data_IF_574700787755
#
_entry.id   IF_574700787755
#
_cell.length_a   1.000
_cell.length_b   1.000
_cell.length_c   1.000
_cell.angle_alpha   90.00
_cell.angle_beta   90.00
_cell.angle_gamma   90.00
#
_symmetry.space_group_name_H-M   'P 1'
#
loop_
_entity.id
_entity.type
_entity.pdbx_description
1 polymer ?
#
# COMPACT_ATOMS: atom_id res chain seq x y z
N UNK A 1 -7.16 20.13 -48.10
CA UNK A 1 -6.41 20.44 -47.29
C UNK A 1 -6.85 19.80 -46.10
N UNK A 2 -6.21 18.56 -45.28
CA UNK A 2 -6.69 18.11 -44.14
C UNK A 2 -5.37 16.94 -43.48
N UNK A 3 -4.21 18.05 -43.29
CA UNK A 3 -3.39 16.74 -42.17
C UNK A 3 -2.39 17.42 -41.53
N UNK A 4 -3.15 18.87 -40.75
CA UNK A 4 -2.18 19.49 -39.82
C UNK A 4 -2.98 19.31 -38.99
N UNK A 5 -4.18 18.85 -38.52
CA UNK A 5 -4.83 19.09 -37.14
C UNK A 5 -4.22 17.90 -35.67
N UNK A 6 -4.28 16.47 -36.35
CA UNK A 6 -3.81 15.43 -35.42
C UNK A 6 -2.32 15.89 -34.66
N UNK A 7 -1.37 16.49 -35.56
CA UNK A 7 0.36 16.78 -34.47
C UNK A 7 -0.08 17.79 -33.27
N UNK A 8 -0.10 19.00 -33.44
CA UNK A 8 -0.52 19.75 -32.73
C UNK A 8 -0.97 19.36 -31.07
N UNK A 9 -1.71 18.73 -30.77
CA UNK A 9 -2.66 17.94 -29.46
C UNK A 9 -2.01 17.15 -28.68
N UNK A 10 -0.66 16.70 -28.98
CA UNK A 10 0.32 15.85 -28.56
C UNK A 10 1.41 16.95 -27.39
N UNK A 11 1.47 17.81 -27.92
CA UNK A 11 2.52 18.81 -26.86
C UNK A 11 1.77 19.64 -25.89
N UNK A 12 0.38 19.53 -26.00
CA UNK A 12 -0.33 20.72 -25.72
C UNK A 12 -0.50 20.29 -23.50
N UNK A 13 -0.91 18.91 -23.59
CA UNK A 13 -1.33 18.18 -21.99
C UNK A 13 -0.35 18.24 -21.48
N UNK A 14 1.31 18.10 -21.95
CA UNK A 14 2.32 18.15 -21.53
C UNK A 14 2.89 19.26 -20.70
N UNK A 15 2.26 20.62 -20.73
CA UNK A 15 2.52 21.54 -20.17
C UNK A 15 1.41 22.18 -19.86
N UNK A 16 -0.06 21.87 -19.94
CA UNK A 16 -0.77 22.73 -19.81
C UNK A 16 -1.92 21.81 -18.95
N UNK A 17 -1.55 21.60 -17.28
CA UNK A 17 -2.45 20.68 -16.74
C UNK A 17 -4.24 21.03 -16.84
N UNK A 18 -4.49 22.14 -17.69
CA UNK A 18 -6.28 22.71 -17.52
C UNK A 18 -6.78 21.30 -18.75
N UNK A 19 -5.97 20.93 -19.52
CA UNK A 19 -6.34 19.96 -20.51
C UNK A 19 -6.08 18.44 -20.05
N UNK A 20 -5.47 18.28 -18.96
CA UNK A 20 -5.99 16.52 -18.38
C UNK A 20 -7.30 16.39 -18.61
N UNK A 21 -7.66 15.14 -18.98
CA UNK A 21 -8.67 13.92 -19.16
C UNK A 21 -8.25 12.91 -18.89
N UNK A 22 -9.32 12.14 -18.91
CA UNK A 22 -9.68 10.96 -18.19
C UNK A 22 -8.74 9.91 -19.37
N UNK A 23 -8.81 10.03 -20.53
CA UNK A 23 -8.50 9.54 -21.69
C UNK A 23 -7.08 9.23 -21.32
N UNK A 24 -6.33 10.66 -21.28
CA UNK A 24 -4.73 11.20 -21.14
C UNK A 24 -4.28 10.61 -20.38
N UNK A 25 -4.90 10.29 -19.32
CA UNK A 25 -4.39 9.88 -17.47
C UNK A 25 -4.57 8.31 -17.40
N UNK A 26 -5.45 7.42 -18.29
CA UNK A 26 -5.94 6.51 -18.52
C UNK A 26 -4.37 5.45 -19.18
N UNK A 27 -4.38 6.49 -20.18
CA UNK A 27 -3.19 5.84 -21.24
C UNK A 27 -1.53 6.06 -20.70
N UNK A 28 -1.31 6.89 -20.05
CA UNK A 28 -0.02 7.51 -19.89
C UNK A 28 0.67 7.15 -18.72
N UNK A 29 -0.84 7.42 -16.98
CA UNK A 29 -0.36 7.13 -15.89
C UNK A 29 -1.26 5.86 -15.29
N UNK A 30 -2.48 5.49 -15.48
CA UNK A 30 -2.73 4.11 -15.60
C UNK A 30 -2.69 3.16 -16.72
N UNK A 31 -1.63 2.64 -17.33
CA UNK A 31 -1.93 1.91 -18.60
C UNK A 31 -2.26 0.28 -18.25
N UNK A 32 -1.90 0.05 -16.60
CA UNK A 32 -2.68 -1.44 -16.33
C UNK A 32 -4.15 -0.93 -15.78
N UNK A 33 -4.89 -0.10 -16.17
CA UNK A 33 -6.36 0.45 -15.70
C UNK A 33 -6.45 0.13 -14.05
N UNK A 34 -6.13 0.12 -13.49
CA UNK A 34 -6.31 -0.15 -12.17
C UNK A 34 -7.06 0.66 -10.98
N UNK A 35 -6.95 2.09 -11.63
CA UNK A 35 -7.64 3.19 -11.37
C UNK A 35 -9.03 3.19 -11.28
N UNK A 36 -9.95 3.24 -10.45
CA UNK A 36 -11.16 3.67 -10.64
C UNK A 36 -11.63 4.88 -11.65
N UNK A 37 -12.92 5.48 -12.26
CA UNK A 37 -12.92 6.42 -13.39
C UNK A 37 -13.32 7.71 -11.84
N UNK A 38 -13.71 7.22 -11.06
CA UNK A 38 -13.88 8.46 -9.47
C UNK A 38 -12.61 8.67 -9.18
N UNK A 39 -11.57 7.62 -8.70
CA UNK A 39 -9.92 7.85 -8.86
C UNK A 39 -9.21 8.75 -9.44
N UNK A 40 -9.50 8.36 -10.80
CA UNK A 40 -9.19 9.29 -11.77
C UNK A 40 -9.44 10.95 -11.84
N UNK A 41 -10.93 10.95 -12.01
CA UNK A 41 -11.25 12.28 -11.46
C UNK A 41 -11.37 13.25 -10.41
N UNK A 42 -11.03 12.49 -9.18
CA UNK A 42 -10.55 13.53 -8.30
C UNK A 42 -9.36 13.75 -8.21
N UNK A 43 -8.33 12.56 -8.92
CA UNK A 43 -6.68 13.22 -9.09
C UNK A 43 -6.66 14.38 -10.04
N UNK A 44 -7.04 14.07 -11.11
CA UNK A 44 -7.49 15.18 -12.22
C UNK A 44 -8.11 16.74 -11.80
N UNK A 45 -8.81 16.49 -10.81
CA UNK A 45 -9.38 17.79 -10.21
C UNK A 45 -8.63 18.55 -9.44
N UNK A 46 -7.88 17.62 -8.66
CA UNK A 46 -6.66 17.92 -7.76
C UNK A 46 -5.52 18.55 -8.23
N UNK A 47 -5.18 17.82 -9.34
CA UNK A 47 -3.71 18.42 -10.58
C UNK A 47 -4.27 19.38 -10.97
N UNK A 48 -5.68 20.01 -11.22
CA UNK A 48 -6.55 21.31 -12.20
C UNK A 48 -6.16 22.45 -11.08
N UNK A 49 -6.80 22.14 -9.89
CA UNK A 49 -7.24 23.58 -8.70
C UNK A 49 -5.89 23.73 -8.42
N UNK A 50 -4.64 23.24 -7.90
CA UNK A 50 -3.00 23.39 -7.39
C UNK A 50 -2.25 23.73 -8.88
N UNK A 51 -2.92 23.97 -9.96
CA UNK A 51 -1.71 24.06 -11.44
C UNK A 51 -0.76 22.87 -11.63
N UNK A 52 -0.93 21.45 -10.68
CA UNK A 52 0.17 20.50 -11.21
C UNK A 52 -0.22 19.65 -12.16
N UNK A 53 1.49 19.55 -12.83
CA UNK A 53 1.27 18.43 -14.23
C UNK A 53 1.86 17.40 -13.95
N UNK A 54 1.15 16.13 -13.88
CA UNK A 54 1.72 14.73 -13.38
C UNK A 54 2.32 14.33 -14.64
N UNK A 55 3.15 14.87 -15.59
CA UNK A 55 3.85 14.57 -16.19
C UNK A 55 5.31 14.78 -16.51
N UNK A 56 5.29 16.30 -15.66
CA UNK A 56 6.77 17.09 -15.35
C UNK A 56 6.94 16.53 -13.90
N UNK A 57 6.09 15.61 -13.29
CA UNK A 57 6.06 14.56 -11.67
C UNK A 57 6.26 15.40 -10.48
N UNK A 58 5.29 16.77 -10.63
CA UNK A 58 4.77 17.73 -9.54
C UNK A 58 3.38 17.63 -9.02
N UNK A 59 2.85 16.23 -9.15
CA UNK A 59 1.78 15.24 -8.69
C UNK A 59 2.09 14.03 -8.83
N UNK A 60 1.69 13.06 -7.82
CA UNK A 60 1.94 11.62 -7.97
C UNK A 60 0.33 11.19 -7.86
N UNK A 61 -0.03 9.96 -8.63
CA UNK A 61 -0.74 9.25 -8.58
C UNK A 61 -0.44 7.66 -8.02
N UNK A 62 -0.63 7.07 -6.62
CA UNK A 62 0.06 6.03 -6.31
C UNK A 62 -1.47 5.28 -5.77
N UNK A 63 -1.28 3.98 -6.98
CA UNK A 63 -2.25 2.67 -6.60
C UNK A 63 -1.47 1.89 -6.08
N UNK A 64 -1.84 1.27 -4.89
CA UNK A 64 -1.47 -0.40 -4.48
C UNK A 64 -1.91 -1.63 -4.08
N UNK A 65 -2.33 -2.51 -5.20
CA UNK A 65 -3.34 -3.48 -5.05
C UNK A 65 -5.03 -3.06 -5.03
N UNK A 66 -5.60 -3.05 -3.98
CA UNK A 66 -6.95 -3.20 -3.85
C UNK A 66 -7.15 -1.61 -3.31
N UNK A 67 -5.74 -0.97 -2.34
CA UNK A 67 -6.36 0.32 -1.53
C UNK A 67 -6.76 1.45 -2.37
N UNK A 68 -7.17 2.07 -1.99
CA UNK A 68 -7.41 3.55 -2.51
C UNK A 68 -6.17 4.73 -2.79
N UNK A 69 -6.74 5.28 -4.40
CA UNK A 69 -5.21 5.79 -4.67
C UNK A 69 -5.34 6.90 -3.92
N UNK A 70 -3.78 6.96 -3.78
CA UNK A 70 -2.73 8.33 -3.15
C UNK A 70 -2.25 8.97 -3.87
N UNK A 71 -2.57 10.56 -3.80
CA UNK A 71 -2.59 11.76 -4.48
C UNK A 71 -1.58 12.25 -4.02
N UNK A 72 0.17 12.65 -4.44
CA UNK A 72 1.05 12.70 -3.90
C UNK A 72 1.06 13.96 -4.63
N UNK A 73 1.54 15.25 -3.54
CA UNK A 73 2.47 16.51 -4.36
C UNK A 73 4.01 15.99 -4.15
N UNK A 74 4.86 16.54 -5.09
CA UNK A 74 6.11 16.11 -4.58
C UNK A 74 6.78 17.34 -4.79
N UNK A 75 7.97 17.47 -4.17
CA UNK A 75 9.08 18.14 -3.64
C UNK A 75 8.95 19.55 -4.41
N UNK A 76 9.59 19.50 -5.41
CA UNK A 76 9.70 20.59 -6.81
C UNK A 76 8.31 20.97 -6.97
N UNK A 77 7.36 20.80 -6.36
CA UNK A 77 5.86 21.58 -6.76
C UNK A 77 6.54 22.69 -5.31
N UNK A 78 5.86 22.07 -4.66
CA UNK A 78 6.22 23.12 -3.24
C UNK A 78 7.58 24.31 -3.46
N UNK A 79 8.58 23.93 -4.06
CA UNK A 79 9.66 24.90 -4.92
C UNK A 79 9.36 25.81 -5.65
N UNK A 80 8.48 25.56 -6.59
CA UNK A 80 8.32 25.90 -7.12
C UNK A 80 7.35 27.02 -7.30
N UNK A 81 6.25 26.79 -6.54
CA UNK A 81 5.22 27.56 -5.77
C UNK A 81 5.78 28.50 -5.29
N UNK A 82 6.60 28.77 -3.76
CA UNK A 82 7.76 29.35 -2.80
C UNK A 82 8.40 30.38 -3.65
N UNK A 83 8.88 29.62 -4.94
CA UNK A 83 10.11 30.83 -5.62
C UNK A 83 8.74 31.60 -6.66
N UNK A 84 7.67 31.34 -6.44
CA UNK A 84 6.87 32.10 -7.57
C UNK A 84 6.17 32.97 -6.52
N UNK A 85 6.28 33.08 -5.40
CA UNK A 85 5.82 33.93 -4.37
C UNK A 85 6.70 34.92 -3.85
N UNK A 86 6.25 36.35 -4.46
CA UNK A 86 6.83 37.58 -4.19
C UNK A 86 7.76 38.13 -3.21
N UNK A 87 7.23 37.47 -2.31
CA UNK A 87 7.66 37.48 -0.82
C UNK A 87 8.79 36.68 -0.17
N UNK A 88 8.63 35.28 -0.81
CA UNK A 88 10.13 34.22 -0.79
C UNK A 88 11.49 35.07 -0.70
N UNK A 89 12.66 35.01 -0.02
CA UNK A 89 13.69 35.20 0.38
C UNK A 89 14.54 34.09 0.63
N UNK A 90 14.41 32.58 0.07
CA UNK A 90 15.25 31.68 0.26
C UNK A 90 15.19 30.55 1.02
N UNK A 91 15.55 29.66 1.16
CA UNK A 91 15.43 28.64 2.05
C UNK A 91 16.99 27.70 2.94
N UNK A 92 17.24 27.70 4.44
CA UNK A 92 17.94 26.73 4.58
C UNK A 92 17.50 25.25 4.82
N UNK A 93 17.98 24.26 4.79
CA UNK A 93 18.00 22.84 5.26
C UNK A 93 18.61 21.80 5.48
N UNK A 94 19.19 21.09 6.46
CA UNK A 94 19.80 19.45 6.30
C UNK A 94 19.16 18.98 7.45
N UNK A 95 20.34 18.18 8.34
CA UNK A 95 20.07 16.85 9.07
C UNK A 95 20.68 17.36 10.60
N UNK A 96 19.99 16.97 11.61
CA UNK A 96 20.44 16.78 12.95
C UNK A 96 20.77 15.46 13.47
N UNK A 97 21.73 15.65 14.01
CA UNK A 97 22.41 13.97 13.84
C UNK A 97 23.21 14.42 15.21
N UNK A 98 23.53 12.70 15.79
CA UNK A 98 24.98 13.23 16.97
C UNK A 98 25.49 12.39 16.41
N UNK A 99 26.60 13.18 17.39
CA UNK A 99 27.93 12.67 17.05
C UNK A 99 28.87 13.10 18.27
N UNK A 100 29.29 11.83 19.28
CA UNK A 100 30.19 12.06 20.10
C UNK A 100 29.64 12.69 21.51
N UNK A 101 28.40 12.15 21.48
CA UNK A 101 27.39 12.63 22.30
C UNK A 101 26.54 14.39 22.94
N UNK A 102 27.21 14.63 21.20
CA UNK A 102 26.83 16.31 21.10
C UNK A 102 25.58 15.81 19.79
N UNK A 103 24.49 16.58 19.95
CA UNK A 103 23.67 17.26 18.98
C UNK A 103 24.54 18.04 17.90
N UNK A 104 24.01 17.93 16.55
CA UNK A 104 25.07 18.76 15.79
C UNK A 104 23.74 19.10 14.35
N UNK A 105 24.23 19.65 13.87
CA UNK A 105 23.13 20.28 12.76
C UNK A 105 24.12 20.70 11.33
N UNK A 106 24.00 20.06 10.06
CA UNK A 106 24.53 20.22 8.93
C UNK A 106 23.72 20.96 8.29
N UNK A 107 24.71 21.73 7.34
CA UNK A 107 23.54 22.45 6.57
C UNK A 107 23.45 21.14 4.52
N UNK A 108 22.30 20.83 4.38
CA UNK A 108 22.21 20.27 3.53
C UNK A 108 22.17 18.75 4.32
N UNK A 109 22.69 17.21 2.93
CA UNK A 109 22.68 16.08 3.64
C UNK A 109 23.47 14.92 3.69
N UNK A 110 25.03 16.29 4.72
CA UNK A 110 26.36 15.44 4.99
C UNK A 110 25.77 15.67 6.51
N UNK A 111 26.58 14.24 6.70
CA UNK A 111 26.99 14.18 7.76
C UNK A 111 28.27 13.45 8.23
N UNK A 112 28.89 13.44 9.12
CA UNK A 112 30.03 12.78 9.38
C UNK A 112 30.25 11.10 9.28
N UNK A 113 30.94 10.17 9.02
CA UNK A 113 30.82 8.46 9.15
C UNK A 113 30.60 8.53 10.25
N UNK A 114 30.16 7.77 11.16
CA UNK A 114 29.49 7.04 12.48
C UNK A 114 28.78 8.26 13.30
N UNK A 115 28.31 8.95 12.45
CA UNK A 115 26.90 9.59 13.13
C UNK A 115 25.89 9.56 12.70
N UNK A 116 24.83 9.57 14.06
CA UNK A 116 23.51 9.04 14.27
C UNK A 116 22.59 9.76 13.43
N UNK A 117 21.96 9.39 12.67
CA UNK A 117 20.46 10.55 11.89
C UNK A 117 19.30 10.68 13.52
N UNK A 118 19.47 12.20 13.44
CA UNK A 118 18.20 12.00 14.87
C UNK A 118 16.87 12.80 14.38
N UNK A 119 17.13 13.41 12.96
CA UNK A 119 15.74 14.25 12.68
C UNK A 119 15.99 15.23 11.59
N UNK A 120 15.62 15.84 10.92
CA UNK A 120 15.68 16.89 9.88
C UNK A 120 15.31 18.17 10.29
N UNK A 121 16.04 19.44 9.68
CA UNK A 121 15.27 20.88 9.74
C UNK A 121 16.15 21.45 8.63
N UNK A 122 14.83 23.00 8.25
CA UNK A 122 14.75 23.73 7.60
C UNK A 122 13.89 24.71 8.21
N UNK A 123 14.61 26.26 7.45
CA UNK A 123 13.84 27.45 7.44
C UNK A 123 13.81 28.15 5.89
N UNK A 124 12.49 28.89 6.26
CA UNK A 124 12.10 29.15 5.06
C UNK A 124 11.99 30.93 5.44
N UNK A 125 12.59 31.69 4.76
CA UNK A 125 12.44 33.08 4.92
C UNK A 125 11.24 33.77 3.96
N UNK A 126 11.38 34.82 4.48
CA UNK A 126 10.07 35.49 4.01
C UNK A 126 10.38 37.13 4.11
N UNK A 127 10.01 37.28 2.82
CA UNK A 127 10.31 39.39 3.24
C UNK A 127 9.42 40.32 4.11
N UNK A 128 8.33 39.77 3.99
CA UNK A 128 7.17 40.07 4.70
C UNK A 128 7.31 40.08 6.35
N UNK A 129 8.30 39.08 6.46
CA UNK A 129 8.53 38.71 8.09
C UNK A 129 9.76 38.72 8.95
N UNK A 130 9.76 38.80 9.92
CA UNK A 130 10.79 39.36 10.84
C UNK A 130 11.86 38.47 11.16
N UNK A 131 11.10 37.28 11.35
CA UNK A 131 11.74 35.46 11.90
C UNK A 131 11.23 34.76 10.40
N UNK A 132 12.09 33.85 10.35
CA UNK A 132 11.86 32.81 9.70
C UNK A 132 11.01 31.87 9.73
N UNK A 133 10.16 31.03 8.85
CA UNK A 133 9.35 30.15 9.28
C UNK A 133 10.54 28.53 9.61
N UNK A 134 10.56 27.98 10.69
CA UNK A 134 11.12 27.28 10.82
C UNK A 134 10.63 25.57 11.26
N UNK A 135 11.07 24.87 10.98
CA UNK A 135 10.69 23.17 11.33
C UNK A 135 11.15 22.33 11.66
N UNK A 136 11.47 21.46 12.68
CA UNK A 136 12.14 20.15 13.05
C UNK A 136 11.49 18.72 13.11
N UNK A 137 12.17 17.94 12.47
CA UNK A 137 11.33 16.67 12.71
C UNK A 137 11.96 15.87 13.15
N UNK A 138 11.65 14.49 13.23
CA UNK A 138 12.29 13.60 14.03
C UNK A 138 12.27 12.54 13.27
N UNK A 139 13.30 11.95 12.94
CA UNK A 139 13.74 10.23 12.06
C UNK A 139 12.87 9.56 11.99
N UNK A 140 12.67 9.33 13.14
CA UNK A 140 12.05 8.11 13.35
C UNK A 140 10.20 8.14 13.58
N UNK A 141 9.90 8.94 13.26
CA UNK A 141 8.44 9.42 13.02
C UNK A 141 8.14 9.25 11.01
N UNK A 142 9.06 9.67 10.71
CA UNK A 142 9.44 9.41 9.25
C UNK A 142 10.30 8.32 8.46
N UNK A 143 11.18 7.30 9.05
CA UNK A 143 11.64 6.23 8.67
C UNK A 143 10.85 5.22 8.26
N UNK A 144 11.06 5.21 6.62
CA UNK A 144 10.08 3.76 6.23
C UNK A 144 10.69 2.89 5.66
N UNK A 145 11.53 2.88 5.85
CA UNK A 145 13.04 1.69 5.79
C UNK A 145 12.13 -0.02 6.75
N UNK A 146 12.09 -0.41 5.92
CA UNK A 146 11.49 -1.89 6.18
C UNK A 146 12.59 -2.58 6.70
N UNK A 147 14.02 -2.60 6.36
CA UNK A 147 14.96 -3.23 6.72
C UNK A 147 14.99 -2.54 8.68
N UNK A 148 15.51 -1.53 8.50
CA UNK A 148 15.13 -1.14 10.09
C UNK A 148 13.87 -1.34 11.16
N UNK A 149 12.91 -1.07 10.34
CA UNK A 149 11.86 -1.79 11.19
C UNK A 149 12.13 -3.19 11.73
N UNK A 150 12.64 -3.98 10.89
CA UNK A 150 12.55 -5.12 11.16
C UNK A 150 13.87 -5.75 11.82
N UNK A 151 14.78 -5.41 11.86
CA UNK A 151 16.10 -5.18 12.59
C UNK A 151 15.31 -5.07 13.93
N UNK A 152 15.10 -3.56 14.62
CA UNK A 152 14.15 -3.51 15.48
C UNK A 152 13.76 -4.36 15.88
N UNK A 153 12.48 -4.54 15.54
CA UNK A 153 11.70 -6.39 15.78
C UNK A 153 12.58 -6.88 16.28
N UNK A 154 13.63 -7.57 16.07
CA UNK A 154 14.11 -8.65 15.49
C UNK A 154 15.57 -8.30 16.86
N UNK A 155 16.05 -7.66 16.98
CA UNK A 155 16.48 -6.86 18.38
C UNK A 155 15.51 -7.22 19.96
N UNK A 156 14.28 -6.68 19.95
CA UNK A 156 13.14 -6.56 20.57
C UNK A 156 13.22 -8.10 21.44
N UNK A 157 13.30 -8.69 20.26
CA UNK A 157 12.95 -10.55 20.53
C UNK A 157 14.18 -11.09 20.87
N UNK A 158 15.32 -10.52 21.18
CA UNK A 158 16.88 -10.92 21.21
C UNK A 158 17.16 -11.86 20.67
N UNK A 159 16.81 -12.18 19.04
CA UNK A 159 16.74 -12.63 18.09
C UNK A 159 18.28 -12.04 17.13
N UNK A 160 19.09 -13.19 16.90
CA UNK A 160 20.25 -12.47 16.20
C UNK A 160 19.43 -12.24 14.82
N UNK A 161 20.40 -11.06 14.05
CA UNK A 161 19.94 -10.12 13.05
C UNK A 161 21.18 -11.05 12.04
N UNK A 162 20.62 -11.84 10.95
CA UNK A 162 21.44 -12.83 10.09
C UNK A 162 20.78 -11.83 8.36
N UNK A 163 21.82 -11.73 7.93
CA UNK A 163 22.14 -10.66 6.16
C UNK A 163 21.16 -11.87 5.01
N UNK A 164 20.58 -11.49 4.37
CA UNK A 164 19.88 -10.48 4.04
C UNK A 164 19.04 -10.80 4.99
N UNK A 165 18.12 -9.69 5.53
CA UNK A 165 16.85 -9.09 6.47
C UNK A 165 15.52 -9.57 5.54
N UNK A 166 15.24 -10.78 6.17
CA UNK A 166 13.84 -11.54 5.60
C UNK A 166 12.41 -10.48 6.23
N UNK A 167 11.62 -10.48 5.27
CA UNK A 167 10.20 -10.43 5.80
C UNK A 167 9.31 -11.62 6.86
N UNK A 168 8.38 -11.64 6.62
CA UNK A 168 7.59 -12.26 7.63
C UNK A 168 7.41 -13.96 7.00
N UNK A 169 7.34 -13.68 5.22
CA UNK A 169 7.21 -14.53 4.29
C UNK A 169 8.51 -15.64 4.12
N UNK A 170 9.49 -14.84 4.91
CA UNK A 170 10.74 -15.71 4.15
C UNK A 170 11.51 -15.18 3.02
N UNK A 171 11.24 -13.95 2.21
CA UNK A 171 11.48 -13.32 1.07
C UNK A 171 12.24 -11.93 1.86
N UNK A 172 13.51 -11.84 1.08
CA UNK A 172 15.07 -10.39 1.77
C UNK A 172 13.98 -9.50 1.17
N UNK A 173 14.17 -8.52 2.02
CA UNK A 173 13.79 -7.28 2.15
C UNK A 173 14.87 -6.65 1.19
N UNK A 174 14.30 -5.66 0.21
CA UNK A 174 14.85 -4.98 -0.70
C UNK A 174 15.24 -3.39 -0.70
N UNK A 175 16.23 -2.76 -0.65
CA UNK A 175 16.38 -1.64 -0.19
C UNK A 175 15.15 -0.79 -0.50
N UNK A 176 15.07 0.42 0.43
CA UNK A 176 14.39 1.47 -0.67
C UNK A 176 15.18 3.25 -0.01
N UNK A 177 14.62 4.34 -0.77
CA UNK A 177 15.08 5.35 -0.35
C UNK A 177 15.93 5.69 0.99
N UNK A 178 14.81 5.12 1.62
CA UNK A 178 15.07 5.85 2.91
C UNK A 178 16.96 4.99 4.08
N UNK A 179 16.77 3.57 3.03
CA UNK A 179 18.05 2.94 3.24
C UNK A 179 19.06 3.82 2.31
N UNK A 180 19.13 4.11 1.24
CA UNK A 180 19.88 4.44 0.70
C UNK A 180 20.58 5.97 0.49
N UNK A 181 19.76 6.87 0.78
CA UNK A 181 19.71 7.98 1.37
C UNK A 181 18.79 8.92 2.37
N UNK A 182 19.22 8.12 3.29
CA UNK A 182 18.26 8.85 4.58
C UNK A 182 18.36 10.23 5.10
N UNK A 183 19.46 10.70 5.03
CA UNK A 183 19.37 12.20 4.81
C UNK A 183 18.81 12.81 4.04
N UNK A 184 19.51 12.50 3.03
CA UNK A 184 18.22 13.80 1.70
C UNK A 184 16.84 13.05 1.79
N UNK A 185 16.33 12.27 2.20
CA UNK A 185 14.77 11.95 2.73
C UNK A 185 14.49 12.65 3.99
N UNK A 186 15.09 12.81 4.82
CA UNK A 186 14.52 13.48 6.03
C UNK A 186 14.69 14.76 6.02
N UNK A 187 16.15 15.51 5.23
CA UNK A 187 15.82 16.68 5.08
C UNK A 187 14.68 17.10 4.06
N UNK A 188 14.31 16.66 3.14
CA UNK A 188 13.41 16.78 2.08
C UNK A 188 11.75 16.90 3.34
N UNK A 189 11.85 16.38 4.51
CA UNK A 189 10.37 16.02 5.14
C UNK A 189 10.79 17.60 5.53
N UNK A 190 11.62 17.74 6.57
CA UNK A 190 11.67 18.96 6.97
C UNK A 190 11.63 20.25 6.47
N UNK A 191 12.12 19.96 4.99
CA UNK A 191 12.14 21.46 3.73
C UNK A 191 10.65 21.55 3.59
N UNK A 192 9.63 20.66 3.22
CA UNK A 192 8.51 20.52 2.81
C UNK A 192 7.47 21.15 3.95
N UNK A 193 7.95 20.29 5.34
CA UNK A 193 6.65 20.63 6.00
C UNK A 193 6.94 22.74 6.54
N UNK A 194 7.91 23.21 6.64
CA UNK A 194 8.38 24.38 6.86
C UNK A 194 7.85 25.59 5.23
N UNK A 195 7.95 24.86 4.23
CA UNK A 195 6.96 25.29 3.35
C UNK A 195 5.67 25.89 3.06
N UNK A 196 5.22 24.29 4.05
CA UNK A 196 3.59 24.83 4.45
C UNK A 196 2.86 26.05 5.74
N UNK A 197 4.04 25.67 5.81
CA UNK A 197 3.64 26.74 7.35
C UNK A 197 4.27 28.14 6.92
N UNK A 198 5.29 28.16 5.91
CA UNK A 198 5.44 29.71 5.40
C UNK A 198 4.56 30.11 4.47
N UNK A 199 4.05 29.40 3.84
CA UNK A 199 2.70 29.46 2.40
C UNK A 199 1.83 28.59 2.31
N UNK A 200 0.67 28.96 3.86
CA UNK A 200 -0.49 27.99 4.15
C UNK A 200 -1.35 28.16 3.04
N UNK A 201 -1.75 29.48 2.56
CA UNK A 201 -2.31 29.77 1.30
C UNK A 201 -2.41 28.38 0.10
N UNK A 202 -1.23 28.76 -0.51
CA UNK A 202 -0.81 28.35 -1.25
C UNK A 202 -0.13 26.77 -1.07
N UNK A 203 0.01 26.71 -0.37
CA UNK A 203 0.51 24.88 0.43
C UNK A 203 -0.17 24.17 1.16
N UNK A 204 -0.99 24.86 2.33
CA UNK A 204 -1.43 24.17 3.12
C UNK A 204 -2.14 22.87 2.96
N UNK A 205 -3.03 23.07 1.79
CA UNK A 205 -3.92 21.87 1.66
C UNK A 205 -2.79 20.50 0.89
N UNK A 206 -1.63 20.79 0.48
CA UNK A 206 -0.82 19.64 -0.25
C UNK A 206 -0.19 18.24 0.78
N UNK A 207 -0.60 17.29 0.56
CA UNK A 207 -0.10 16.43 1.07
C UNK A 207 1.69 15.54 0.43
N UNK A 208 2.67 14.98 1.26
CA UNK A 208 3.53 14.38 0.93
C UNK A 208 3.53 12.90 0.74
N UNK A 209 4.63 12.32 0.02
CA UNK A 209 4.06 10.70 0.08
C UNK A 209 4.43 10.37 1.77
N UNK A 210 5.63 10.87 1.97
CA UNK A 210 6.43 10.65 3.51
C UNK A 210 4.84 11.29 4.64
N UNK A 211 4.35 12.07 4.29
CA UNK A 211 3.18 12.35 5.49
C UNK A 211 2.06 10.96 5.36
N UNK A 212 1.83 10.75 4.30
CA UNK A 212 0.86 9.71 4.25
C UNK A 212 0.98 7.82 4.57
N UNK A 213 0.76 8.07 5.55
CA UNK A 213 0.30 6.28 6.01
C UNK A 213 -0.15 5.42 5.47
N UNK A 214 0.75 5.21 4.75
CA UNK A 214 0.74 3.65 3.40
C UNK A 214 0.64 2.73 4.36
N UNK A 215 -0.65 1.64 4.57
CA UNK A 215 -0.75 0.44 5.11
C UNK A 215 -0.16 -0.24 4.35
N UNK A 216 1.34 -0.30 4.04
CA UNK A 216 1.81 -1.39 3.38
C UNK A 216 2.14 -2.53 3.72
N UNK A 217 0.98 -3.03 4.30
CA UNK A 217 0.97 -4.45 4.70
C UNK A 217 0.52 -5.37 3.43
N UNK A 218 1.73 -6.51 3.74
CA UNK A 218 0.98 -6.98 2.43
C UNK A 218 -0.14 -8.03 2.69
N UNK A 219 -1.64 -7.06 1.93
CA UNK A 219 -2.59 -7.98 1.98
C UNK A 219 -2.73 -9.13 1.39
N UNK A 220 -2.86 -10.02 1.99
CA UNK A 220 -3.05 -11.56 1.00
C UNK A 220 -3.80 -11.61 0.02
N UNK A 221 -3.42 -11.36 -1.13
CA UNK A 221 -4.25 -11.19 -2.41
C UNK A 221 -4.48 -12.72 -3.25
N UNK A 222 -4.63 -13.63 -2.02
CA UNK A 222 -4.67 -14.96 -2.68
C UNK A 222 -6.26 -14.44 -2.91
N UNK A 223 -6.80 -15.27 -4.08
CA UNK A 223 -8.17 -14.96 -4.73
C UNK A 223 -9.05 -15.96 -3.73
N UNK A 224 -9.48 -15.50 -3.12
CA UNK A 224 -10.75 -15.93 -1.84
C UNK A 224 -11.84 -16.82 -2.94
N UNK A 225 -11.88 -17.87 -3.50
CA UNK A 225 -13.06 -18.63 -4.03
C UNK A 225 -14.18 -17.90 -3.52
N UNK A 226 -15.13 -16.95 -4.23
CA UNK A 226 -16.43 -17.05 -3.51
C UNK A 226 -17.45 -18.32 -3.21
N UNK A 227 -18.04 -17.75 -1.40
CA UNK A 227 -18.51 -18.69 -1.04
C UNK A 227 -19.42 -19.58 -1.78
N UNK A 228 -20.33 -18.75 -2.70
CA UNK A 228 -20.46 -19.20 -3.90
C UNK A 228 -20.18 -20.60 -5.02
N UNK A 229 -18.98 -20.38 -5.45
CA UNK A 229 -18.11 -21.14 -5.98
C UNK A 229 -17.06 -22.44 -5.48
N UNK A 230 -17.07 -22.26 -4.21
CA UNK A 230 -16.72 -23.08 -3.29
C UNK A 230 -17.94 -24.35 -3.25
N UNK A 231 -19.22 -23.70 -2.54
CA UNK A 231 -20.30 -24.68 -2.52
C UNK A 231 -20.65 -25.28 -3.42
N UNK A 232 -20.55 -24.80 -5.20
CA UNK A 232 -20.77 -25.02 -6.30
C UNK A 232 -20.09 -26.56 -6.25
N UNK A 233 -18.25 -26.43 -6.09
CA UNK A 233 -17.67 -27.57 -5.89
C UNK A 233 -18.12 -28.21 -5.42
N UNK A 234 -18.27 -27.84 -3.86
CA UNK A 234 -18.48 -28.80 -2.87
C UNK A 234 -19.79 -29.77 -3.73
N UNK A 235 -20.92 -29.30 -4.13
CA UNK A 235 -22.03 -29.91 -4.93
C UNK A 235 -21.94 -30.56 -5.74
N UNK A 236 -21.10 -30.62 -6.23
CA UNK A 236 -20.53 -31.19 -7.86
C UNK A 236 -20.10 -32.18 -7.40
N UNK A 237 -19.01 -32.13 -6.52
CA UNK A 237 -18.20 -33.64 -6.27
C UNK A 237 -19.50 -34.85 -5.15
N UNK A 238 -19.96 -34.04 -4.55
CA UNK A 238 -21.45 -34.23 -3.99
C UNK A 238 -22.15 -35.43 -4.53
N UNK A 239 -22.47 -34.77 -6.13
CA UNK A 239 -23.66 -35.48 -7.08
C UNK A 239 -22.02 -36.50 -7.52
N UNK A 240 -21.61 -36.49 -7.85
CA UNK A 240 -20.40 -37.10 -8.70
C UNK A 240 -19.97 -38.78 -7.64
N UNK A 241 -19.83 -37.99 -6.52
CA UNK A 241 -19.91 -39.51 -5.07
C UNK A 241 -21.25 -40.08 -5.20
N UNK A 242 -22.44 -39.63 -5.11
CA UNK A 242 -23.37 -40.48 -5.11
C UNK A 242 -24.04 -41.05 -6.23
N UNK A 243 -23.25 -40.33 -7.87
CA UNK A 243 -23.20 -41.40 -8.96
C UNK A 243 -22.55 -42.24 -8.96
N UNK A 244 -21.28 -42.29 -8.51
CA UNK A 244 -20.47 -43.31 -8.74
C UNK A 244 -21.36 -44.61 -7.55
N UNK A 245 -21.73 -44.12 -6.37
CA UNK A 245 -21.96 -44.65 -5.12
C UNK A 245 -23.30 -45.95 -5.49
N UNK A 246 -23.95 -44.86 -6.98
CA UNK A 246 -25.62 -45.70 -7.57
C UNK A 246 -25.35 -46.67 -8.80
N UNK A 247 -23.68 -46.26 -9.60
CA UNK A 247 -23.42 -47.10 -10.22
C UNK A 247 -22.55 -48.53 -9.54
N UNK A 248 -21.89 -48.28 -8.60
CA UNK A 248 -21.54 -49.31 -7.70
C UNK A 248 -22.87 -50.65 -6.94
N UNK A 249 -23.55 -50.21 -6.70
CA UNK A 249 -24.83 -50.53 -6.18
C UNK A 249 -25.84 -50.82 -7.43
N UNK A 250 -25.57 -50.76 -9.16
CA UNK A 250 -26.11 -51.28 -9.67
C UNK A 250 -25.22 -52.71 -10.43
N UNK A 251 -24.17 -52.65 -10.23
CA UNK A 251 -23.04 -53.74 -10.61
C UNK A 251 -23.10 -54.82 -9.51
N UNK A 252 -23.48 -55.10 -8.27
CA UNK A 252 -23.59 -56.05 -7.27
C UNK A 252 -24.73 -57.43 -6.82
N UNK A 253 -25.59 -56.73 -8.16
CA UNK A 253 -27.18 -57.35 -8.12
C UNK A 253 -27.26 -58.62 -8.82
N UNK A 254 -26.20 -58.87 -9.93
CA UNK A 254 -26.51 -59.84 -11.16
C UNK A 254 -25.39 -61.41 -11.18
N UNK A 255 -25.28 -61.39 -9.86
CA UNK A 255 -24.74 -63.32 -10.07
C UNK A 255 -25.07 -63.56 -8.24
N UNK A 256 -26.46 -64.64 -8.42
CA UNK A 256 -26.17 -66.24 -7.66
C UNK A 256 -27.45 -66.40 -8.72
N UNK A 257 -27.75 -68.35 -8.93
CA UNK A 257 -28.97 -68.78 -9.92
C UNK A 257 -29.72 -69.22 -8.59
N UNK A 258 -30.94 -69.32 -9.01
CA UNK A 258 -31.82 -69.95 -8.07
C UNK A 258 -31.72 -71.33 -7.76
N UNK A 259 -31.92 -72.47 -6.91
CA UNK A 259 -32.24 -72.96 -6.41
C UNK A 259 -31.68 -74.00 -4.82
N UNK A 260 -32.72 -74.50 -4.62
CA UNK A 260 -32.67 -75.55 -3.23
C UNK A 260 -32.99 -74.60 -1.48
N UNK A 261 -34.49 -74.66 -1.52
CA UNK A 261 -34.92 -74.28 0.01
C UNK A 261 -35.26 -76.24 0.58
N UNK A 262 -34.00 -76.32 1.69
CA UNK A 262 -35.33 -77.04 2.75
C UNK A 262 -34.52 -76.87 4.11
N UNK A 263 -35.63 -76.72 5.21
CA UNK A 263 -36.52 -77.53 5.65
C UNK A 263 -36.96 -76.73 6.95
N UNK A 264 -37.75 -76.43 7.55
CA UNK A 264 -38.31 -76.30 9.28
C UNK A 264 -37.68 -76.35 10.03
N UNK A 265 -37.68 -75.63 11.47
CA UNK A 265 -39.51 -75.55 12.05
C UNK A 265 -38.70 -75.32 13.70
N UNK A 266 -39.68 -74.57 13.97
CA UNK A 266 -40.83 -74.06 15.25
C UNK A 266 -39.79 -73.00 16.18
N UNK A 267 -40.73 -72.09 16.55
CA UNK A 267 -40.89 -71.22 17.77
C UNK A 267 -41.29 -71.97 18.73
N UNK A 268 -40.52 -71.70 20.27
CA UNK A 268 -41.81 -70.82 21.48
C UNK A 268 -41.42 -70.19 22.09
N UNK A 269 -42.28 -68.86 22.31
CA UNK A 269 -42.35 -68.32 23.89
C UNK A 269 -41.55 -67.44 24.78
N UNK A 270 -42.26 -66.15 24.68
CA UNK A 270 -42.07 -65.48 25.83
C UNK A 270 -41.09 -65.13 26.78
N UNK A 271 -40.91 -64.18 27.74
CA UNK A 271 -40.98 -63.09 28.47
C UNK A 271 -40.75 -61.74 28.18
N UNK A 272 -41.64 -60.96 29.14
CA UNK A 272 -41.74 -59.65 29.15
C UNK A 272 -41.39 -59.44 30.79
N UNK A 273 -40.47 -58.22 30.80
CA UNK A 273 -40.49 -57.24 32.25
C UNK A 273 -39.74 -55.94 31.87
N UNK A 274 -41.47 -55.06 32.38
CA UNK A 274 -41.00 -53.99 32.75
C UNK A 274 -40.59 -53.88 34.31
N UNK A 275 -40.09 -52.06 34.40
CA UNK A 275 -40.14 -51.61 35.63
C UNK A 275 -38.80 -50.64 35.94
N UNK A 276 -38.53 -49.75 35.82
CA UNK A 276 -38.81 -48.35 36.63
C UNK A 276 -37.95 -47.97 37.29
N UNK A 277 -37.23 -46.91 36.87
CA UNK A 277 -37.08 -45.60 37.99
C UNK A 277 -36.22 -45.08 39.12
N UNK A 278 -35.35 -44.50 38.95
CA UNK A 278 -35.39 -43.70 39.89
C UNK A 278 -34.65 -42.19 39.68
N UNK A 279 -35.28 -40.92 39.62
CA UNK A 279 -34.72 -39.88 39.67
C UNK A 279 -33.27 -39.52 41.17
N UNK A 280 -32.23 -39.21 40.90
CA UNK A 280 -31.55 -38.02 41.37
C UNK A 280 -30.65 -36.98 41.16
#
# INVERSE_FOLDING_TARGET
>A
MTNNQIVEAKGDFLTNPQLLNSGIIRKYLDPQGKASDEELAYFIAQAKAQNLNPFTKEIYFIKYGNQPAQVVTAKSAFEKKADSHPQFDGKEAGVIYLMDGEIKYSKGAFIPKGAEILGGWARVYRKDRTYPTETEVSFEEYDNSKIRARIKELTQQGKDITYPVMNTYGKPIGENNWDTMPCVMIRKVALVSAYREAFPAELGSSYEADEIQLDNSPKDVTPQESREDVVARRLQEAKAEQHKLAEKTDTVVNDYPADEIPSFGEEPSEEAVQGELLDY
#
